data_IF_222196697612
#
_entry.id   IF_222196697612
#
_cell.length_a   1.000
_cell.length_b   1.000
_cell.length_c   1.000
_cell.angle_alpha   90.00
_cell.angle_beta   90.00
_cell.angle_gamma   90.00
#
_symmetry.space_group_name_H-M   'P 1'
#
loop_
_entity.id
_entity.type
_entity.pdbx_description
1 polymer ?
#
# COMPACT_ATOMS: atom_id res chain seq x y z
N UNK A 1 12.42 15.27 15.97
CA UNK A 1 11.31 14.86 15.39
C UNK A 1 10.11 14.67 16.15
N UNK A 2 8.87 15.24 16.22
CA UNK A 2 7.41 14.75 16.95
C UNK A 2 7.15 13.22 17.73
N UNK A 3 6.48 12.81 17.93
CA UNK A 3 6.55 11.42 17.77
C UNK A 3 5.33 11.26 16.83
N UNK A 4 5.70 10.49 15.88
CA UNK A 4 4.61 9.55 14.80
C UNK A 4 3.52 9.55 15.26
N UNK A 5 1.59 10.03 14.87
CA UNK A 5 1.18 9.46 14.94
C UNK A 5 0.26 8.20 14.13
N UNK A 6 -0.82 7.73 14.80
CA UNK A 6 -1.21 6.75 14.01
C UNK A 6 -2.79 6.68 14.29
N UNK A 7 -3.56 6.36 13.11
CA UNK A 7 -5.14 6.11 13.91
C UNK A 7 -5.48 4.89 14.23
N UNK A 8 -6.31 4.59 15.01
CA UNK A 8 -6.80 3.56 16.29
C UNK A 8 -6.89 1.96 15.10
N UNK A 9 -7.67 2.25 13.78
CA UNK A 9 -7.47 1.19 12.98
C UNK A 9 -6.03 1.01 12.21
N UNK A 10 -5.59 1.82 12.07
CA UNK A 10 -4.13 1.56 11.44
C UNK A 10 -3.21 0.63 12.22
N UNK A 11 -2.95 1.49 14.10
CA UNK A 11 -2.75 0.72 14.59
C UNK A 11 -2.98 -0.49 14.96
N UNK A 12 -4.24 -1.46 14.43
CA UNK A 12 -4.64 -3.13 15.03
C UNK A 12 -4.68 -3.44 13.91
N UNK A 13 -4.65 -2.75 12.32
CA UNK A 13 -4.06 -3.35 11.21
C UNK A 13 -2.51 -3.48 11.33
N UNK A 14 -1.68 -2.81 11.77
CA UNK A 14 -0.11 -3.06 11.37
C UNK A 14 -0.21 -4.11 12.52
N UNK A 15 -0.08 -4.16 13.61
CA UNK A 15 -0.42 -5.39 14.90
C UNK A 15 -0.64 -6.55 13.83
N UNK A 16 -1.98 -6.74 13.34
CA UNK A 16 -2.31 -7.82 12.68
C UNK A 16 -1.33 -8.26 11.35
N UNK A 17 -0.90 -7.20 10.84
CA UNK A 17 -0.07 -7.36 9.68
C UNK A 17 1.61 -8.17 10.65
N UNK A 18 2.06 -7.48 11.67
CA UNK A 18 3.05 -8.24 12.54
C UNK A 18 3.18 -9.57 12.69
N UNK A 19 1.86 -9.95 13.01
CA UNK A 19 1.36 -11.33 13.95
C UNK A 19 1.19 -12.59 12.92
N UNK A 20 0.61 -11.66 11.41
CA UNK A 20 0.85 -12.54 10.37
C UNK A 20 1.83 -13.01 9.12
N UNK A 21 2.85 -11.83 9.43
CA UNK A 21 4.29 -12.12 9.01
C UNK A 21 4.65 -12.94 9.91
N UNK A 22 4.99 -12.76 10.88
CA UNK A 22 5.55 -13.52 12.13
C UNK A 22 5.38 -15.27 12.58
N UNK A 23 3.95 -15.39 12.74
CA UNK A 23 3.49 -16.95 12.63
C UNK A 23 3.05 -17.53 11.94
N UNK A 24 2.56 -16.80 10.60
CA UNK A 24 2.63 -17.60 9.59
C UNK A 24 3.41 -17.60 8.23
N UNK A 25 3.73 -16.30 7.57
CA UNK A 25 4.36 -15.63 6.21
C UNK A 25 5.55 -16.11 6.26
N UNK A 26 6.45 -15.98 7.54
CA UNK A 26 8.10 -16.49 7.90
C UNK A 26 8.16 -17.53 8.19
N UNK A 27 8.03 -18.30 8.93
CA UNK A 27 7.80 -20.08 8.47
C UNK A 27 7.54 -20.46 7.78
N UNK A 28 6.80 -20.32 6.55
CA UNK A 28 5.78 -20.79 5.47
C UNK A 28 7.29 -20.52 4.76
N UNK A 29 7.86 -19.16 4.28
CA UNK A 29 8.75 -18.97 3.48
C UNK A 29 10.33 -19.21 4.07
N UNK A 30 10.53 -20.04 5.29
CA UNK A 30 11.65 -20.41 5.71
C UNK A 30 12.03 -22.15 5.48
N UNK A 31 10.50 -22.80 5.35
CA UNK A 31 10.20 -24.03 5.01
C UNK A 31 10.34 -23.63 3.40
N UNK A 32 10.14 -22.97 2.78
CA UNK A 32 10.42 -23.10 1.26
C UNK A 32 11.61 -22.98 0.96
N UNK A 33 12.54 -22.07 1.45
CA UNK A 33 13.93 -21.89 1.14
C UNK A 33 14.71 -23.13 1.48
N UNK A 34 14.17 -24.02 2.84
CA UNK A 34 15.02 -24.95 3.30
C UNK A 34 14.90 -26.33 2.59
N UNK A 35 13.45 -26.34 1.61
CA UNK A 35 13.21 -27.29 0.65
C UNK A 35 13.75 -26.96 -0.70
N UNK A 36 13.82 -25.53 -1.18
CA UNK A 36 14.73 -25.68 -2.40
C UNK A 36 16.24 -25.72 -2.32
N UNK A 37 16.58 -25.21 -1.00
CA UNK A 37 17.90 -25.80 -0.97
C UNK A 37 18.36 -26.99 -0.55
N UNK A 38 17.48 -28.47 -0.86
CA UNK A 38 17.30 -29.73 -0.44
C UNK A 38 17.52 -30.00 -2.09
N UNK A 39 17.05 -29.34 -2.54
CA UNK A 39 16.64 -29.85 -4.16
C UNK A 39 17.71 -30.43 -5.10
N UNK A 40 19.00 -29.33 -4.79
CA UNK A 40 20.53 -29.60 -5.26
C UNK A 40 21.72 -28.33 -5.37
N UNK A 41 22.02 -27.64 -6.04
CA UNK A 41 22.86 -26.86 -6.06
C UNK A 41 21.80 -25.47 -5.78
N UNK A 42 22.51 -24.89 -4.50
CA UNK A 42 22.47 -23.55 -4.35
C UNK A 42 22.55 -22.91 -5.32
N UNK A 43 23.68 -22.35 -5.98
CA UNK A 43 23.55 -21.57 -6.81
C UNK A 43 23.60 -21.08 -8.03
N UNK A 44 22.68 -21.78 -8.58
CA UNK A 44 21.20 -22.20 -10.25
C UNK A 44 19.90 -21.97 -9.21
N UNK A 45 19.49 -22.36 -8.48
CA UNK A 45 18.20 -22.76 -7.52
C UNK A 45 17.62 -21.19 -7.96
N UNK A 46 16.85 -20.79 -8.73
CA UNK A 46 16.35 -19.88 -8.83
C UNK A 46 14.89 -19.51 -7.87
N UNK A 47 14.42 -20.71 -7.47
CA UNK A 47 13.78 -20.78 -6.33
C UNK A 47 14.09 -20.53 -5.02
N UNK A 48 15.06 -20.78 -4.33
CA UNK A 48 16.09 -20.31 -2.82
C UNK A 48 16.11 -19.18 -3.39
N UNK A 49 17.08 -18.48 -4.32
CA UNK A 49 17.10 -17.10 -4.18
C UNK A 49 16.12 -16.25 -4.30
N UNK A 50 14.32 -16.66 -4.95
CA UNK A 50 13.76 -15.88 -4.50
C UNK A 50 13.00 -15.91 -3.16
N UNK A 51 13.00 -17.20 -2.75
CA UNK A 51 12.30 -17.21 -1.58
C UNK A 51 13.53 -16.78 -0.46
N UNK A 52 15.09 -17.07 -0.59
CA UNK A 52 15.43 -15.84 0.23
C UNK A 52 15.65 -14.73 0.43
N UNK A 53 15.03 -13.93 -0.48
CA UNK A 53 15.00 -12.56 -0.58
C UNK A 53 13.88 -12.06 -0.34
N UNK A 54 12.31 -12.78 -0.62
CA UNK A 54 11.10 -12.81 0.18
C UNK A 54 11.68 -12.49 1.96
N UNK A 55 12.67 -13.91 2.36
CA UNK A 55 12.55 -14.01 3.96
C UNK A 55 13.18 -12.42 4.15
N UNK A 56 14.52 -11.86 3.30
CA UNK A 56 15.20 -10.78 4.13
C UNK A 56 13.61 -9.72 3.77
N UNK A 57 13.16 -9.77 2.99
CA UNK A 57 12.10 -8.65 2.63
C UNK A 57 10.78 -8.33 3.76
N UNK A 58 10.62 -9.47 4.36
CA UNK A 58 9.89 -10.04 5.65
C UNK A 58 10.67 -9.70 6.84
N UNK A 59 11.61 -10.27 7.21
CA UNK A 59 12.01 -10.12 8.28
C UNK A 59 12.61 -8.75 8.28
N UNK A 60 12.83 -7.70 7.49
CA UNK A 60 12.98 -6.33 7.05
C UNK A 60 11.81 -5.51 7.59
N UNK A 61 10.95 -5.97 7.11
CA UNK A 61 8.96 -5.15 7.31
C UNK A 61 8.69 -5.44 8.91
N UNK A 62 9.18 -6.96 9.41
CA UNK A 62 9.08 -6.97 10.84
C UNK A 62 10.26 -6.09 11.94
N UNK A 63 10.81 -6.10 12.00
CA UNK A 63 11.47 -5.11 12.33
C UNK A 63 11.66 -4.11 12.18
N UNK A 64 10.88 -3.03 11.27
CA UNK A 64 10.43 -1.67 11.10
C UNK A 64 8.98 -1.97 11.94
N UNK A 65 8.40 -2.82 11.84
CA UNK A 65 6.91 -2.42 12.60
C UNK A 65 7.46 -2.66 14.15
N UNK A 66 8.09 -3.56 14.14
CA UNK A 66 8.52 -3.71 16.07
C UNK A 66 8.91 -2.35 16.42
N UNK A 67 9.99 -1.54 15.35
CA UNK A 67 10.36 -0.57 16.26
C UNK A 67 9.56 0.64 16.43
N UNK A 68 8.48 0.87 14.73
CA UNK A 68 7.43 2.01 14.53
C UNK A 68 6.45 1.95 16.25
N UNK A 69 5.92 0.50 16.01
CA UNK A 69 4.92 0.32 17.50
C UNK A 69 5.71 0.82 18.69
N UNK A 70 7.09 0.75 19.47
CA UNK A 70 7.43 1.43 20.21
C UNK A 70 6.59 2.98 20.19
N UNK A 71 7.42 3.71 19.10
CA UNK A 71 7.17 4.95 19.56
C UNK A 71 5.43 5.17 18.75
N UNK A 72 5.09 5.14 18.20
CA UNK A 72 3.92 5.22 18.16
C UNK A 72 2.78 6.31 18.74
N UNK A 73 2.19 6.86 18.33
CA UNK A 73 0.81 7.45 19.42
C UNK A 73 -0.47 7.55 18.59
N UNK A 74 -1.88 6.68 19.28
CA UNK A 74 -2.88 6.49 18.58
C UNK A 74 -3.17 7.83 19.04
N UNK A 75 -4.07 8.23 18.36
CA UNK A 75 -4.45 9.42 18.18
C UNK A 75 -6.11 9.37 17.71
N UNK A 76 -6.80 9.18 18.64
CA UNK A 76 -8.42 9.04 18.51
C UNK A 76 -9.83 10.54 17.87
N UNK A 77 -10.61 10.13 17.26
CA UNK A 77 -11.18 11.46 16.55
C UNK A 77 -12.01 12.09 18.02
N UNK A 78 -11.76 13.03 18.10
CA UNK A 78 -12.63 14.13 18.78
C UNK A 78 -14.22 14.87 18.21
N UNK A 79 -14.99 14.72 18.52
CA UNK A 79 -16.46 15.42 18.11
C UNK A 79 -16.40 16.49 17.97
N UNK A 80 -15.14 17.65 18.58
CA UNK A 80 -14.72 18.89 18.69
C UNK A 80 -14.31 19.30 17.23
N UNK A 81 -13.45 18.23 16.78
CA UNK A 81 -12.81 18.87 15.36
C UNK A 81 -13.60 18.75 14.24
N UNK A 82 -15.05 18.46 14.65
CA UNK A 82 -16.20 17.97 13.28
C UNK A 82 -16.34 19.60 12.74
N UNK A 83 -16.49 19.31 11.10
CA UNK A 83 -16.68 20.52 10.10
C UNK A 83 -15.09 21.21 9.99
N UNK A 84 -14.37 20.50 10.45
CA UNK A 84 -13.07 21.18 9.86
C UNK A 84 -11.63 19.44 9.62
N UNK A 85 -10.46 20.16 8.25
CA UNK A 85 -9.85 18.58 8.12
C UNK A 85 -8.73 18.67 9.30
N UNK A 86 -9.03 17.55 9.95
CA UNK A 86 -7.95 17.13 10.74
C UNK A 86 -7.38 15.97 10.77
N UNK A 87 -6.87 14.97 11.65
CA UNK A 87 -5.89 14.05 11.44
C UNK A 87 -7.22 12.58 11.46
N UNK A 88 -7.29 11.64 10.47
CA UNK A 88 -8.22 10.58 10.20
C UNK A 88 -9.61 11.34 10.01
N UNK A 89 -9.50 12.51 9.20
CA UNK A 89 -10.42 12.76 8.55
C UNK A 89 -10.48 12.54 6.72
N UNK A 90 -11.87 11.91 6.32
CA UNK A 90 -12.31 11.60 4.83
C UNK A 90 -12.46 13.02 4.12
N UNK A 91 -11.68 13.48 3.37
CA UNK A 91 -11.66 14.85 2.37
C UNK A 91 -12.15 14.69 0.69
N UNK A 92 -13.00 14.80 0.41
CA UNK A 92 -13.66 15.12 -0.82
C UNK A 92 -12.84 16.45 -1.74
N UNK A 93 -11.66 16.27 -2.70
CA UNK A 93 -10.70 17.64 -2.76
C UNK A 93 -11.43 18.06 -4.30
N UNK A 94 -11.59 19.24 -4.96
CA UNK A 94 -12.03 19.18 -6.01
C UNK A 94 -10.32 20.40 -6.81
N UNK A 95 -10.42 19.84 -8.19
CA UNK A 95 -9.21 20.99 -8.17
C UNK A 95 -9.47 22.19 -9.42
N UNK A 96 -9.40 23.47 -8.87
CA UNK A 96 -9.27 24.48 -9.97
C UNK A 96 -9.06 23.73 -11.15
N UNK A 97 -8.60 23.42 -12.12
CA UNK A 97 -7.72 23.53 -12.84
C UNK A 97 -8.66 22.62 -14.49
N UNK A 98 -9.11 21.60 -13.42
CA UNK A 98 -9.60 20.39 -14.67
C UNK A 98 -10.91 19.93 -14.39
N UNK A 99 -11.35 19.91 -12.45
CA UNK A 99 -12.76 20.01 -11.95
C UNK A 99 -12.69 18.55 -11.44
N UNK A 100 -11.20 18.26 -11.28
CA UNK A 100 -11.25 16.88 -10.84
C UNK A 100 -11.05 16.46 -9.63
N UNK A 101 -11.80 15.66 -9.35
CA UNK A 101 -12.44 14.95 -7.57
C UNK A 101 -11.34 14.11 -7.03
N UNK A 102 -10.25 14.52 -6.20
CA UNK A 102 -10.02 13.53 -5.51
C UNK A 102 -10.33 12.96 -4.13
N UNK A 103 -10.67 11.87 -3.50
CA UNK A 103 -10.68 11.86 -2.30
C UNK A 103 -9.68 10.93 -1.44
N UNK A 104 -9.02 11.61 -0.63
CA UNK A 104 -8.56 11.05 0.30
C UNK A 104 -8.64 11.06 1.93
N UNK A 105 -7.84 9.90 2.79
CA UNK A 105 -7.81 10.09 4.17
C UNK A 105 -6.38 10.38 4.23
N UNK A 106 -6.67 11.35 5.43
CA UNK A 106 -5.46 12.39 5.84
C UNK A 106 -5.18 11.18 7.50
N UNK A 107 -3.97 10.43 7.48
CA UNK A 107 -3.64 9.00 7.84
C UNK A 107 -1.69 9.49 8.34
N UNK A 108 -1.92 8.74 9.78
CA UNK A 108 -0.11 8.46 10.04
C UNK A 108 0.75 7.90 8.63
N UNK A 109 2.08 8.15 8.48
CA UNK A 109 2.65 8.09 7.39
C UNK A 109 3.06 6.40 7.71
N UNK A 110 3.02 5.94 8.74
CA UNK A 110 2.61 4.00 8.82
C UNK A 110 1.78 3.40 8.47
N UNK A 111 0.65 3.96 7.59
CA UNK A 111 -0.75 3.65 7.79
C UNK A 111 -1.34 3.65 6.24
N UNK A 112 0.05 4.44 5.42
CA UNK A 112 -0.13 4.72 3.34
C UNK A 112 0.17 3.51 2.89
N UNK A 113 0.67 2.32 3.55
CA UNK A 113 1.43 1.07 2.38
C UNK A 113 0.02 0.22 2.29
N UNK A 114 0.16 0.54 0.65
CA UNK A 114 -1.11 -0.34 -0.01
C UNK A 114 -2.03 0.24 0.37
N UNK A 115 -2.17 1.41 0.20
CA UNK A 115 -3.04 2.27 0.26
C UNK A 115 -3.28 3.48 -0.62
N UNK A 116 -4.15 3.53 -1.79
CA UNK A 116 -3.56 5.16 -2.95
C UNK A 116 -4.25 6.23 -2.29
N UNK A 117 -5.56 5.86 -2.02
CA UNK A 117 -6.37 7.15 -1.32
C UNK A 117 -5.99 7.65 0.28
N UNK A 118 -4.88 6.85 0.39
CA UNK A 118 -4.81 7.63 1.96
C UNK A 118 -2.98 8.09 1.88
N UNK A 119 -3.15 9.28 2.47
CA UNK A 119 -2.29 10.53 2.25
C UNK A 119 -1.80 11.03 3.92
N UNK A 120 -0.27 10.64 4.46
CA UNK A 120 0.45 11.28 5.14
C UNK A 120 0.00 12.96 6.06
N UNK A 121 0.05 12.65 6.81
CA UNK A 121 0.04 13.70 7.51
C UNK A 121 1.35 14.97 7.02
N UNK A 122 2.56 14.09 7.01
CA UNK A 122 3.85 15.35 6.61
C UNK A 122 3.16 15.66 5.40
N UNK A 123 2.48 15.20 4.08
CA UNK A 123 2.70 15.64 2.90
C UNK A 123 2.01 16.96 2.53
N UNK A 124 2.95 17.75 1.59
CA UNK A 124 2.26 18.69 1.37
C UNK A 124 0.76 19.20 1.32
N UNK A 125 -0.18 18.03 0.65
CA UNK A 125 -1.47 18.17 0.45
C UNK A 125 -2.31 18.18 1.52
N UNK A 126 -1.95 17.09 2.77
CA UNK A 126 -2.26 16.98 4.13
C UNK A 126 -2.13 18.79 4.91
N UNK A 127 -1.09 19.30 4.56
CA UNK A 127 -0.56 19.79 5.00
C UNK A 127 -1.34 21.44 4.93
N UNK A 128 -1.73 21.71 3.02
CA UNK A 128 -2.18 22.57 2.75
C UNK A 128 -3.90 22.82 2.88
N UNK A 129 -4.36 21.76 3.25
CA UNK A 129 -5.73 21.03 3.84
C UNK A 129 -5.70 20.51 5.60
N UNK A 130 -4.58 20.87 6.06
CA UNK A 130 -5.29 21.02 7.85
C UNK A 130 -6.10 22.33 8.11
N UNK A 131 -7.09 22.04 9.14
CA UNK A 131 -7.32 22.74 9.46
C UNK A 131 -8.48 23.89 8.81
N UNK A 132 -8.53 23.57 7.62
CA UNK A 132 -9.43 23.92 6.58
C UNK A 132 -11.14 23.59 7.13
N UNK A 133 -12.45 24.18 6.54
CA UNK A 133 -13.60 23.94 6.18
C UNK A 133 -13.93 23.92 5.25
N UNK A 134 -15.22 22.62 4.97
CA UNK A 134 -15.84 23.00 3.60
C UNK A 134 -16.33 24.01 2.92
N UNK A 135 -16.21 23.95 1.71
CA UNK A 135 -16.11 25.47 0.65
C UNK A 135 -15.17 26.34 1.15
N UNK A 136 -13.63 26.00 1.57
CA UNK A 136 -12.63 26.68 1.88
C UNK A 136 -11.72 26.35 0.75
N UNK A 137 -10.88 27.31 0.30
CA UNK A 137 -9.68 26.66 -0.64
C UNK A 137 -8.34 26.40 0.32
N UNK A 138 -7.27 24.96 -0.82
CA UNK A 138 -6.35 25.30 -0.43
C UNK A 138 -5.19 24.96 -1.18
N UNK A 139 -4.51 25.87 -1.26
CA UNK A 139 -3.23 26.28 -2.23
C UNK A 139 -1.75 25.22 -1.66
N UNK A 140 -1.25 24.73 -2.92
CA UNK A 140 -0.89 22.72 -3.05
C UNK A 140 0.71 23.52 -3.87
N UNK A 141 1.15 23.18 -2.92
CA UNK A 141 2.73 23.36 -3.92
C UNK A 141 3.04 22.12 -4.65
N UNK A 142 2.89 22.16 -5.19
CA UNK A 142 3.16 20.42 -6.24
C UNK A 142 4.82 21.05 -6.85
N UNK A 143 5.91 20.15 -7.25
CA UNK A 143 6.98 19.90 -8.07
C UNK A 143 6.64 20.70 -9.26
N UNK A 144 5.44 20.39 -9.88
CA UNK A 144 4.94 21.21 -10.97
C UNK A 144 4.14 22.42 -11.01
N UNK A 145 4.41 23.16 -10.02
CA UNK A 145 3.52 24.02 -9.90
C UNK A 145 2.52 24.32 -8.80
N UNK A 146 1.71 25.49 -8.70
CA UNK A 146 0.76 25.97 -7.55
C UNK A 146 -0.57 25.21 -7.60
N UNK A 147 -0.99 24.68 -7.06
CA UNK A 147 -2.62 24.18 -7.47
C UNK A 147 -3.58 24.73 -6.94
N UNK A 148 -4.80 25.15 -6.90
CA UNK A 148 -5.64 25.30 -6.45
C UNK A 148 -6.69 24.39 -5.98
N UNK A 149 -6.86 23.85 -4.96
CA UNK A 149 -7.95 22.62 -4.56
C UNK A 149 -9.22 23.51 -3.67
N UNK A 150 -10.09 22.98 -3.79
CA UNK A 150 -11.23 23.46 -2.95
C UNK A 150 -12.36 22.08 -2.27
N UNK A 151 -12.57 22.25 -1.21
CA UNK A 151 -13.00 21.43 0.26
C UNK A 151 -14.58 21.01 -0.43
N UNK A 152 -14.78 19.97 -0.70
CA UNK A 152 -16.42 19.69 -0.93
C UNK A 152 -17.12 19.64 -0.14
N UNK A 153 -16.37 18.30 1.23
CA UNK A 153 -16.74 17.66 2.00
C UNK A 153 -15.80 16.70 2.92
N UNK A 154 -16.59 16.97 4.30
CA UNK A 154 -15.22 16.65 5.17
C UNK A 154 -16.36 15.68 6.23
N UNK A 155 -15.62 14.16 6.41
CA UNK A 155 -16.97 13.49 7.26
C UNK A 155 -15.01 12.31 8.29
N UNK A 156 -15.62 12.39 9.18
CA UNK A 156 -14.90 11.41 10.12
C UNK A 156 -15.62 9.91 10.49
N UNK A 157 -16.72 9.28 9.90
CA UNK A 157 -16.88 8.19 9.12
C UNK A 157 -16.76 7.79 8.15
N UNK A 158 -16.38 6.89 7.64
CA UNK A 158 -15.98 6.22 6.74
C UNK A 158 -17.44 6.49 5.30
N UNK A 159 -17.07 7.42 4.58
CA UNK A 159 -18.60 7.17 3.70
C UNK A 159 -18.56 6.16 2.68
N UNK A 160 -19.87 6.34 2.19
CA UNK A 160 -19.82 5.75 1.02
C UNK A 160 -19.44 5.91 -0.16
N UNK A 161 -19.06 6.65 -0.24
CA UNK A 161 -18.29 7.28 -1.79
C UNK A 161 -16.51 7.23 -1.77
N UNK A 162 -16.38 6.72 -0.72
CA UNK A 162 -14.79 6.56 0.05
C UNK A 162 -14.49 4.90 -0.48
N UNK A 163 -14.23 4.59 -1.63
CA UNK A 163 -13.33 3.46 -2.02
C UNK A 163 -11.66 3.46 -1.68
N UNK A 164 -11.13 2.58 -0.83
CA UNK A 164 -10.05 2.24 -0.47
C UNK A 164 -9.81 1.63 -1.74
N UNK A 165 -8.97 2.20 -2.31
CA UNK A 165 -8.17 1.59 -3.57
C UNK A 165 -6.63 0.88 -2.77
N UNK A 166 -6.44 -0.62 -3.01
CA UNK A 166 -5.40 -1.22 -3.15
C UNK A 166 -4.60 -0.35 -3.83
N UNK A 167 -2.91 -0.37 -3.75
CA UNK A 167 -1.93 -0.01 -4.60
C UNK A 167 -1.85 -1.08 -5.51
N UNK A 168 -2.73 -0.68 -6.69
CA UNK A 168 -2.03 -2.01 -7.80
C UNK A 168 -0.91 -1.63 -7.65
N UNK A 169 0.69 -2.35 -7.95
CA UNK A 169 2.03 -2.86 -8.07
C UNK A 169 1.94 -2.14 -9.63
N UNK A 170 1.90 -1.07 -9.95
CA UNK A 170 1.75 -0.40 -11.13
C UNK A 170 2.37 0.97 -11.04
N UNK A 171 3.23 1.43 -10.85
CA UNK A 171 3.70 2.86 -10.86
C UNK A 171 5.22 3.38 -10.34
N UNK A 172 5.91 2.10 -10.17
CA UNK A 172 7.51 2.61 -9.35
C UNK A 172 8.20 2.48 -10.73
N UNK A 173 7.98 2.16 -11.80
CA UNK A 173 8.86 2.32 -13.45
C UNK A 173 8.80 4.14 -13.16
N UNK A 174 9.44 4.70 -13.04
CA UNK A 174 9.74 5.66 -13.87
C UNK A 174 10.46 5.02 -15.01
N UNK A 175 10.44 6.10 -16.37
CA UNK A 175 10.81 6.32 -17.81
C UNK A 175 11.74 4.62 -18.16
N UNK A 176 10.53 4.00 -18.89
CA UNK A 176 10.62 3.77 -20.31
C UNK A 176 9.34 3.08 -20.58
N UNK A 177 8.61 3.72 -21.19
CA UNK A 177 7.42 3.24 -22.29
C UNK A 177 8.02 2.28 -23.17
N UNK A 178 8.28 0.84 -22.50
CA UNK A 178 7.87 0.19 -24.16
C UNK A 178 6.44 -0.62 -23.73
N UNK A 179 5.80 -0.28 -24.71
CA UNK A 179 4.31 -1.23 -24.75
C UNK A 179 4.58 -2.28 -24.88
N UNK A 180 4.28 -2.81 -23.80
CA UNK A 180 4.44 -4.73 -24.21
C UNK A 180 2.86 -4.73 -24.80
N UNK A 181 3.17 -4.67 -25.93
CA UNK A 181 2.06 -5.90 -27.04
C UNK A 181 1.92 -6.84 -26.35
N UNK A 182 0.82 -7.12 -25.44
CA UNK A 182 0.39 -8.37 -25.15
C UNK A 182 -0.32 -9.29 -26.13
N UNK A 183 0.86 -10.09 -26.84
CA UNK A 183 0.22 -10.43 -28.25
C UNK A 183 -0.64 -11.90 -27.58
N UNK A 184 -1.76 -11.56 -27.61
CA UNK A 184 -3.16 -12.89 -27.40
C UNK A 184 -2.36 -14.21 -27.66
N UNK A 185 -2.09 -15.06 -27.47
CA UNK A 185 -1.40 -16.25 -27.68
C UNK A 185 -2.52 -16.92 -28.08
N UNK A 186 -2.25 -17.77 -28.90
CA UNK A 186 -3.15 -18.73 -29.52
C UNK A 186 -4.16 -20.00 -28.72
N UNK A 187 -5.02 -20.16 -28.86
CA UNK A 187 -5.80 -21.18 -28.54
C UNK A 187 -4.87 -22.75 -28.24
N UNK A 188 -3.87 -22.69 -29.41
CA UNK A 188 -3.09 -23.74 -29.42
C UNK A 188 -2.33 -23.74 -28.25
N UNK A 189 -1.55 -22.28 -28.41
CA UNK A 189 -0.12 -22.49 -27.47
C UNK A 189 -0.40 -22.56 -25.98
N UNK A 190 -2.25 -22.07 -25.45
CA UNK A 190 -2.17 -22.00 -24.36
C UNK A 190 -2.67 -23.60 -23.73
N UNK A 191 -3.18 -24.43 -24.89
CA UNK A 191 -3.79 -25.94 -24.21
C UNK A 191 -2.13 -26.66 -24.27
N UNK A 192 -1.33 -26.24 -25.01
CA UNK A 192 0.05 -26.82 -25.53
C UNK A 192 0.97 -26.48 -23.90
N UNK A 193 0.66 -25.54 -23.27
CA UNK A 193 1.41 -25.05 -22.10
C UNK A 193 0.40 -25.86 -21.04
N UNK A 194 -1.01 -25.75 -21.20
CA UNK A 194 -1.91 -26.35 -20.23
C UNK A 194 -1.39 -28.11 -20.08
N UNK A 195 -1.41 -28.65 -21.49
CA UNK A 195 -0.55 -30.05 -21.16
C UNK A 195 0.27 -30.39 -20.94
N UNK A 196 1.57 -29.18 -20.56
CA UNK A 196 2.85 -29.36 -20.56
C UNK A 196 3.21 -29.34 -18.80
N UNK A 197 2.10 -28.66 -18.16
CA UNK A 197 1.79 -28.34 -16.56
C UNK A 197 1.29 -29.55 -16.39
N UNK A 198 0.07 -29.77 -17.06
CA UNK A 198 -0.36 -31.66 -16.76
C UNK A 198 0.34 -32.94 -16.89
N UNK A 199 1.76 -32.63 -17.57
CA UNK A 199 2.41 -33.73 -17.87
C UNK A 199 3.23 -33.54 -16.64
N UNK A 200 3.96 -32.76 -15.88
CA UNK A 200 4.89 -32.73 -14.71
C UNK A 200 4.10 -32.90 -13.63
N UNK A 201 2.90 -32.49 -13.38
CA UNK A 201 1.70 -33.02 -11.99
C UNK A 201 1.80 -34.25 -12.09
N UNK A 202 1.60 -34.78 -12.86
CA UNK A 202 1.54 -36.49 -13.18
C UNK A 202 2.87 -37.06 -12.85
N UNK A 203 4.03 -36.74 -13.42
CA UNK A 203 5.43 -37.29 -12.94
C UNK A 203 5.97 -37.02 -11.40
N UNK A 204 5.10 -36.49 -10.66
CA UNK A 204 5.11 -36.07 -9.32
C UNK A 204 4.63 -37.10 -8.16
N UNK A 205 3.58 -38.15 -8.78
CA UNK A 205 2.84 -38.91 -8.21
C UNK A 205 3.28 -40.66 -8.46
N UNK A 206 4.21 -40.82 -9.07
CA UNK A 206 4.86 -42.22 -9.22
C UNK A 206 6.03 -42.64 -8.56
#
# INVERSE_FOLDING_TARGET
>A
MGKPFITREGYDQLHKELNYLWEVKRPEITQKVSWAASLGDRSENADYHYNKRLLGQIDRRIRYLRHCMNDLQVIEYNKQQEGRVFFGAYVEIESDDDSSKLQIRIVGSDEIFGRSNCISVDAPMARALLGKSVDDDAEVVTPHGKRLWYVNKITYQKPEWFEEQPIVENSLASDDNEEVVVEEMSEEEQKKIEQEYLKTLVHENE
#
